data_IF_350128932496
#
_entry.id   IF_350128932496
#
_cell.length_a   1.000
_cell.length_b   1.000
_cell.length_c   1.000
_cell.angle_alpha   90.00
_cell.angle_beta   90.00
_cell.angle_gamma   90.00
#
_symmetry.space_group_name_H-M   'P 1'
#
loop_
_entity.id
_entity.type
_entity.pdbx_description
1 polymer ?
#
# COMPACT_ATOMS: atom_id res chain seq x y z
N UNK A 1 -3.91 -36.00 51.31
CA UNK A 1 -5.66 -35.87 52.16
C UNK A 1 -6.41 -35.25 51.01
N UNK A 2 -7.14 -36.51 50.59
CA UNK A 2 -8.53 -36.62 50.91
C UNK A 2 -8.89 -35.27 51.02
N UNK A 3 -10.44 -34.88 49.99
CA UNK A 3 -11.81 -35.65 50.45
C UNK A 3 -12.52 -34.68 49.35
N UNK A 4 -12.97 -35.32 48.35
CA UNK A 4 -13.91 -36.18 48.40
C UNK A 4 -15.56 -36.42 48.60
N UNK A 5 -16.40 -35.74 47.38
CA UNK A 5 -18.44 -36.00 47.57
C UNK A 5 -19.48 -34.95 47.94
N UNK A 6 -20.12 -34.65 46.88
CA UNK A 6 -21.20 -35.35 47.00
C UNK A 6 -22.26 -34.69 45.69
N UNK A 7 -22.22 -35.09 44.83
CA UNK A 7 -23.50 -36.12 44.26
C UNK A 7 -24.97 -35.56 44.87
N UNK A 8 -26.38 -35.35 44.28
CA UNK A 8 -27.57 -35.71 44.33
C UNK A 8 -28.36 -34.36 43.55
N UNK A 9 -28.92 -35.29 41.78
CA UNK A 9 -29.47 -35.72 41.90
C UNK A 9 -31.74 -35.01 41.92
N UNK A 10 -32.49 -34.67 41.40
CA UNK A 10 -33.60 -34.68 40.91
C UNK A 10 -34.19 -34.29 40.07
N UNK A 11 -34.73 -35.31 38.56
CA UNK A 11 -35.69 -35.89 38.59
C UNK A 11 -36.89 -34.83 38.03
N UNK A 12 -37.29 -34.91 36.24
CA UNK A 12 -38.72 -35.13 36.51
C UNK A 12 -40.06 -34.49 36.64
N UNK A 13 -40.61 -34.00 35.83
CA UNK A 13 -41.90 -34.62 35.38
C UNK A 13 -42.44 -33.79 33.90
N UNK A 14 -42.82 -34.90 33.11
CA UNK A 14 -43.45 -34.86 31.91
C UNK A 14 -44.85 -34.82 31.98
N UNK A 15 -45.79 -34.01 31.32
CA UNK A 15 -47.20 -33.92 31.05
C UNK A 15 -47.55 -33.38 29.69
N UNK A 16 -47.48 -34.34 28.68
CA UNK A 16 -48.38 -34.94 27.94
C UNK A 16 -50.06 -34.44 27.78
N UNK A 17 -50.47 -33.34 27.03
CA UNK A 17 -52.24 -33.37 26.97
C UNK A 17 -52.40 -33.73 25.23
N UNK A 18 -52.81 -34.89 24.60
CA UNK A 18 -53.57 -34.86 23.34
C UNK A 18 -54.96 -34.49 22.78
N UNK A 19 -54.81 -33.94 21.89
CA UNK A 19 -55.94 -34.14 21.07
C UNK A 19 -57.62 -33.71 21.55
N UNK A 20 -58.47 -33.33 20.35
CA UNK A 20 -58.71 -33.60 19.03
C UNK A 20 -59.57 -33.57 17.93
N UNK A 21 -59.51 -34.11 17.28
CA UNK A 21 -60.37 -33.36 15.58
C UNK A 21 -61.56 -33.33 15.87
N UNK A 22 -62.21 -32.64 14.43
CA UNK A 22 -64.00 -32.41 14.68
C UNK A 22 -63.97 -31.80 13.10
N UNK A 23 -64.30 -32.53 12.37
CA UNK A 23 -64.65 -32.22 10.92
C UNK A 23 -66.06 -31.34 10.84
N UNK A 24 -65.84 -30.38 9.41
CA UNK A 24 -66.85 -30.43 8.33
C UNK A 24 -67.87 -29.45 8.57
N UNK A 25 -67.93 -28.70 7.84
CA UNK A 25 -69.49 -27.87 7.66
C UNK A 25 -69.12 -26.31 6.11
N UNK A 26 -69.69 -26.90 5.13
CA UNK A 26 -69.28 -25.70 4.09
C UNK A 26 -70.57 -24.35 4.29
N UNK A 27 -69.83 -23.36 3.27
CA UNK A 27 -70.76 -22.44 2.23
C UNK A 27 -70.60 -21.11 3.00
N UNK A 28 -70.16 -20.44 2.13
CA UNK A 28 -70.54 -19.47 1.48
C UNK A 28 -69.81 -17.72 1.53
N UNK A 29 -68.78 -17.35 0.47
CA UNK A 29 -68.39 -15.99 0.33
C UNK A 29 -69.94 -14.83 0.26
N UNK A 30 -69.42 -13.67 0.48
CA UNK A 30 -68.00 -12.85 0.36
C UNK A 30 -68.09 -11.15 0.77
N UNK A 31 -67.21 -11.03 0.58
CA UNK A 31 -67.04 -9.07 0.74
C UNK A 31 -65.78 -9.18 1.77
N UNK A 32 -64.62 -8.64 0.71
CA UNK A 32 -63.85 -6.88 1.38
C UNK A 32 -63.52 -6.49 2.00
N UNK A 33 -62.14 -6.29 2.25
CA UNK A 33 -61.06 -6.00 3.23
C UNK A 33 -59.82 -5.83 3.16
N UNK A 34 -59.24 -4.98 1.77
CA UNK A 34 -57.55 -4.67 2.29
C UNK A 34 -57.04 -4.67 3.67
N UNK A 35 -56.15 -5.19 4.07
CA UNK A 35 -55.06 -4.47 4.62
C UNK A 35 -54.16 -5.32 4.31
N UNK A 36 -53.20 -4.37 3.71
CA UNK A 36 -51.62 -4.42 3.47
C UNK A 36 -50.48 -5.03 4.77
N UNK A 37 -50.46 -6.17 5.05
CA UNK A 37 -49.23 -6.39 6.30
C UNK A 37 -48.01 -6.83 5.48
N UNK A 38 -47.26 -5.62 5.10
CA UNK A 38 -46.19 -5.27 4.68
C UNK A 38 -45.40 -6.23 5.57
N UNK A 39 -44.91 -7.48 4.54
CA UNK A 39 -43.83 -8.83 5.31
C UNK A 39 -42.46 -7.85 4.50
N UNK A 40 -42.03 -7.22 5.77
CA UNK A 40 -40.34 -7.24 5.25
C UNK A 40 -39.56 -8.25 5.22
N UNK A 41 -39.22 -8.81 4.04
CA UNK A 41 -38.43 -9.74 3.64
C UNK A 41 -37.15 -9.38 3.90
N UNK A 42 -36.30 -9.33 4.89
CA UNK A 42 -35.25 -8.86 4.72
C UNK A 42 -34.51 -10.19 4.26
N UNK A 43 -34.13 -9.44 2.64
CA UNK A 43 -33.27 -10.58 1.98
C UNK A 43 -31.82 -10.81 2.32
N UNK A 44 -31.51 -11.51 3.22
CA UNK A 44 -30.20 -11.84 3.58
C UNK A 44 -29.22 -11.74 1.98
N UNK A 45 -29.13 -11.00 1.41
CA UNK A 45 -28.25 -10.65 0.23
C UNK A 45 -26.86 -12.20 0.53
N UNK A 46 -27.32 -13.19 -0.08
CA UNK A 46 -26.31 -14.09 0.02
C UNK A 46 -25.03 -13.47 -0.46
N UNK A 47 -24.06 -13.10 0.00
CA UNK A 47 -22.98 -12.37 -0.63
C UNK A 47 -22.37 -13.47 -2.01
N UNK A 48 -22.13 -12.89 -2.92
CA UNK A 48 -22.28 -13.58 -4.14
C UNK A 48 -20.58 -13.53 -4.39
N UNK A 49 -20.54 -14.67 -4.00
CA UNK A 49 -18.93 -14.80 -4.69
C UNK A 49 -17.99 -15.46 -5.90
N UNK A 50 -16.99 -15.18 -6.21
CA UNK A 50 -16.21 -15.02 -7.48
C UNK A 50 -15.27 -16.12 -6.99
N UNK A 51 -14.51 -16.99 -8.15
CA UNK A 51 -13.11 -17.11 -8.31
C UNK A 51 -11.98 -16.90 -9.03
N UNK A 52 -11.42 -16.73 -8.46
CA UNK A 52 -10.26 -16.17 -8.98
C UNK A 52 -8.89 -17.05 -9.28
N UNK A 53 -8.21 -17.48 -10.24
CA UNK A 53 -7.14 -18.24 -9.98
C UNK A 53 -5.65 -17.56 -9.80
N UNK A 54 -5.07 -18.47 -8.65
CA UNK A 54 -3.48 -17.37 -7.89
C UNK A 54 -2.97 -18.70 -8.18
N UNK A 55 -1.43 -18.46 -8.37
CA UNK A 55 -0.74 -19.37 -7.88
C UNK A 55 -0.65 -20.38 -7.01
N UNK A 56 -1.22 -20.21 -5.63
CA UNK A 56 -1.84 -21.10 -5.11
C UNK A 56 -2.86 -22.13 -5.51
N UNK A 57 -3.59 -21.94 -6.46
CA UNK A 57 -4.79 -22.65 -6.55
C UNK A 57 -6.09 -21.82 -7.03
N UNK A 58 -7.23 -21.83 -7.26
CA UNK A 58 -8.51 -21.20 -6.93
C UNK A 58 -8.75 -21.01 -5.80
N UNK A 59 -9.38 -19.49 -5.69
CA UNK A 59 -9.64 -18.83 -4.52
C UNK A 59 -10.78 -18.17 -4.55
N UNK A 60 -11.78 -18.54 -3.66
CA UNK A 60 -13.02 -17.88 -3.83
C UNK A 60 -12.97 -16.90 -2.72
N UNK A 61 -13.61 -15.63 -3.29
CA UNK A 61 -13.70 -14.23 -2.59
C UNK A 61 -14.80 -13.49 -2.64
N UNK A 62 -15.68 -13.10 -1.94
CA UNK A 62 -16.82 -11.83 -1.93
C UNK A 62 -16.41 -11.39 -3.74
N UNK A 63 -17.48 -10.95 -4.19
CA UNK A 63 -17.73 -10.83 -5.54
C UNK A 63 -17.28 -9.14 -5.90
N UNK A 64 -18.09 -8.60 -4.49
CA UNK A 64 -17.96 -6.92 -4.38
C UNK A 64 -17.48 -7.41 -2.74
N UNK A 65 -15.69 -7.37 -2.56
CA UNK A 65 -15.45 -7.00 -1.04
C UNK A 65 -15.36 -5.59 -0.45
N UNK A 66 -15.68 -5.37 0.60
CA UNK A 66 -15.80 -4.06 0.96
C UNK A 66 -15.14 -3.68 2.40
N UNK A 67 -14.35 -5.21 2.95
CA UNK A 67 -12.82 -4.56 3.70
C UNK A 67 -11.99 -5.10 3.66
N UNK A 68 -11.66 -4.75 2.69
CA UNK A 68 -10.21 -5.38 1.73
C UNK A 68 -8.94 -4.30 2.65
N UNK A 69 -7.65 -5.54 2.95
CA UNK A 69 -6.23 -5.15 3.53
C UNK A 69 -5.63 -5.57 2.41
N UNK A 70 -4.49 -4.81 2.25
CA UNK A 70 -3.30 -4.43 0.91
C UNK A 70 -2.16 -5.03 1.79
N UNK A 71 -1.98 -6.15 2.19
CA UNK A 71 -0.54 -6.52 3.02
C UNK A 71 0.87 -6.15 2.40
N UNK A 72 1.44 -4.89 2.57
CA UNK A 72 2.33 -4.23 2.24
C UNK A 72 2.21 -3.25 2.31
N UNK A 73 3.40 -2.18 2.27
CA UNK A 73 3.71 -0.72 2.18
C UNK A 73 3.07 0.28 1.07
N UNK A 74 3.13 -1.13 0.06
CA UNK A 74 2.77 -0.07 -1.30
C UNK A 74 1.20 -0.55 -1.48
N UNK A 75 1.13 -1.61 -1.45
CA UNK A 75 -0.69 -2.26 -1.33
C UNK A 75 -1.94 -1.58 -1.60
N UNK A 76 -2.00 -0.25 -0.29
CA UNK A 76 -2.54 0.57 0.11
C UNK A 76 -3.13 1.54 -0.72
N UNK A 77 -1.89 1.92 -0.96
CA UNK A 77 -2.03 2.73 -2.42
C UNK A 77 -2.59 2.67 -3.81
N UNK A 78 -1.94 1.26 -4.03
CA UNK A 78 -2.88 0.68 -5.38
C UNK A 78 -4.37 0.26 -4.81
N UNK A 79 -4.80 -0.07 -3.73
CA UNK A 79 -6.47 0.11 -3.71
C UNK A 79 -7.07 1.22 -3.72
N UNK A 80 -5.89 2.47 -2.84
CA UNK A 80 -6.90 3.74 -3.21
C UNK A 80 -6.64 4.68 -4.51
N UNK A 81 -5.47 3.66 -5.81
CA UNK A 81 -5.67 4.47 -7.02
C UNK A 81 -7.00 3.37 -7.94
N UNK A 82 -7.39 2.64 -7.20
CA UNK A 82 -8.27 1.55 -7.38
C UNK A 82 -9.84 1.98 -7.00
N UNK A 83 -9.63 3.10 -6.37
CA UNK A 83 -10.94 3.62 -5.50
C UNK A 83 -11.37 3.48 -4.12
N UNK A 84 -10.73 2.30 -3.62
CA UNK A 84 -10.83 1.65 -2.48
C UNK A 84 -10.04 2.04 -1.19
N UNK A 85 -10.65 2.35 -0.45
CA UNK A 85 -9.79 3.16 0.97
C UNK A 85 -9.96 1.62 1.81
N UNK A 86 -8.74 1.09 2.07
CA UNK A 86 -8.55 0.36 2.77
C UNK A 86 -8.53 -0.25 4.59
N UNK A 87 -9.39 -0.97 5.04
CA UNK A 87 -9.76 -0.70 6.69
C UNK A 87 -8.61 -0.99 7.50
N UNK A 88 -7.23 -1.69 6.86
CA UNK A 88 -5.96 -1.66 7.68
C UNK A 88 -4.75 -1.71 6.75
N UNK A 89 -3.95 -0.92 7.37
CA UNK A 89 -2.63 -0.85 6.44
C UNK A 89 -1.45 -1.35 7.60
N UNK A 90 -0.57 -1.84 6.64
CA UNK A 90 1.10 -1.73 7.05
C UNK A 90 1.90 -0.09 7.13
N UNK A 91 2.08 0.21 7.97
CA UNK A 91 2.37 1.50 8.19
C UNK A 91 4.17 1.42 8.22
N UNK A 92 5.19 2.02 7.67
CA UNK A 92 6.82 1.99 7.74
C UNK A 92 6.89 3.54 8.55
N UNK A 93 6.26 4.47 8.49
CA UNK A 93 6.34 5.74 8.92
C UNK A 93 5.10 6.02 9.91
N UNK A 94 5.23 6.35 10.98
CA UNK A 94 3.92 7.01 12.31
C UNK A 94 2.63 7.56 11.37
N UNK A 95 3.15 8.69 10.82
CA UNK A 95 2.09 9.24 9.67
C UNK A 95 2.14 8.93 8.25
N UNK A 96 1.12 8.92 8.12
CA UNK A 96 0.66 8.91 6.39
C UNK A 96 1.45 9.93 5.34
N UNK A 97 1.89 9.57 4.23
CA UNK A 97 2.34 10.68 3.48
C UNK A 97 0.91 11.97 3.15
N UNK A 98 1.22 12.73 2.87
CA UNK A 98 0.34 14.35 2.76
C UNK A 98 -0.85 14.06 1.80
N UNK A 99 -0.63 13.30 0.84
CA UNK A 99 -1.85 12.90 -0.41
C UNK A 99 -2.68 11.70 0.80
N UNK A 100 -2.49 10.78 1.78
CA UNK A 100 -2.94 9.62 2.47
C UNK A 100 -3.81 10.20 3.45
N UNK A 101 -3.15 11.46 4.16
CA UNK A 101 -3.91 11.58 5.49
C UNK A 101 -5.64 11.54 5.82
N UNK A 102 -5.94 12.47 5.17
CA UNK A 102 -7.64 12.68 5.23
C UNK A 102 -8.09 11.22 4.55
N UNK A 103 -8.04 10.94 2.74
CA UNK A 103 -8.71 9.67 3.01
C UNK A 103 -8.21 8.31 3.57
N UNK A 104 -6.92 8.08 4.38
CA UNK A 104 -6.64 7.06 5.58
C UNK A 104 -6.88 7.54 6.68
N UNK A 105 -7.87 8.81 7.53
CA UNK A 105 -8.17 9.04 8.46
C UNK A 105 -8.69 8.20 9.71
N UNK A 106 -9.29 7.35 9.03
CA UNK A 106 -10.38 5.96 9.90
C UNK A 106 -9.37 4.75 9.43
N UNK A 107 -8.29 4.39 8.21
CA UNK A 107 -7.58 3.31 8.63
C UNK A 107 -7.04 2.98 10.02
N UNK A 108 -6.57 1.73 10.13
CA UNK A 108 -6.36 1.30 11.15
C UNK A 108 -4.73 0.88 10.64
N UNK A 109 -3.60 1.34 11.38
CA UNK A 109 -2.37 1.13 11.29
C UNK A 109 -1.78 -0.13 12.12
N UNK A 110 -1.42 -1.02 11.16
CA UNK A 110 -0.77 -2.20 11.87
C UNK A 110 0.73 -2.44 11.95
N UNK A 111 1.30 -1.24 11.74
CA UNK A 111 2.83 -1.20 11.74
C UNK A 111 3.68 -2.27 11.03
N UNK A 112 4.62 -2.26 10.86
CA UNK A 112 5.41 -3.47 9.62
C UNK A 112 6.59 -3.85 10.46
N UNK A 113 7.03 -5.35 9.62
CA UNK A 113 7.31 -6.54 10.67
C UNK A 113 7.56 -7.82 9.39
N UNK A 114 8.21 -8.31 10.07
CA UNK A 114 8.38 -9.69 9.15
C UNK A 114 7.32 -10.70 8.78
N UNK A 115 6.55 -10.87 9.77
CA UNK A 115 5.16 -11.08 9.50
C UNK A 115 4.28 -10.03 10.06
N UNK A 116 2.95 -10.65 9.30
CA UNK A 116 1.78 -9.23 9.38
C UNK A 116 1.11 -9.66 10.84
N UNK A 117 0.86 -8.38 11.45
CA UNK A 117 0.22 -8.49 12.70
C UNK A 117 -1.14 -8.69 12.61
N UNK A 118 -0.80 -10.80 12.94
CA UNK A 118 -2.12 -11.50 13.09
C UNK A 118 -3.62 -10.89 13.61
N UNK A 119 -3.16 -10.23 15.13
CA UNK A 119 -4.31 -9.40 16.00
C UNK A 119 -5.22 -8.65 15.25
N UNK A 120 -4.05 -7.56 14.45
CA UNK A 120 -4.59 -6.44 14.25
C UNK A 120 -5.50 -6.74 13.03
N UNK A 121 -4.84 -7.82 12.37
CA UNK A 121 -6.15 -8.16 11.27
C UNK A 121 -6.80 -8.70 11.58
N UNK A 122 -7.05 -9.65 12.49
CA UNK A 122 -8.19 -10.21 13.08
C UNK A 122 -9.46 -9.26 13.72
N UNK A 123 -8.87 -7.91 14.25
CA UNK A 123 -9.47 -6.69 14.71
C UNK A 123 -10.06 -6.15 13.71
N UNK A 124 -9.37 -6.05 12.50
CA UNK A 124 -10.01 -5.21 11.25
C UNK A 124 -11.45 -6.32 10.42
N UNK A 125 -11.04 -7.70 11.15
CA UNK A 125 -11.96 -7.96 10.36
C UNK A 125 -12.78 -8.26 8.67
N UNK A 126 -11.26 -8.04 7.72
CA UNK A 126 -11.28 -8.47 7.20
C UNK A 126 -12.54 -9.24 5.90
N UNK A 127 -12.90 -8.53 4.41
CA UNK A 127 -13.35 -10.04 3.71
C UNK A 127 -12.35 -10.63 2.77
N UNK A 128 -11.38 -9.52 2.47
CA UNK A 128 -10.48 -10.35 1.53
C UNK A 128 -9.06 -9.45 1.94
N UNK A 129 -8.22 -10.34 1.55
CA UNK A 129 -6.52 -10.11 2.14
C UNK A 129 -6.32 -10.31 0.89
N UNK A 130 -5.33 -9.27 0.26
CA UNK A 130 -4.46 -9.34 -1.04
C UNK A 130 -3.08 -9.14 -0.41
N UNK A 131 -2.09 -9.81 -0.94
CA UNK A 131 -0.83 -9.67 0.02
C UNK A 131 0.35 -10.21 -1.52
N UNK A 132 1.90 -9.54 -1.34
CA UNK A 132 2.94 -10.13 -1.78
C UNK A 132 2.94 -11.70 -1.49
N UNK A 133 3.35 -12.55 -2.73
CA UNK A 133 3.45 -13.79 -2.62
C UNK A 133 4.99 -14.22 -1.97
N UNK A 134 6.04 -13.01 -2.71
CA UNK A 134 7.33 -13.04 -2.00
C UNK A 134 7.76 -12.77 -0.66
N UNK A 135 6.48 -12.34 0.17
CA UNK A 135 6.53 -11.55 1.33
C UNK A 135 5.66 -12.90 2.21
N UNK A 136 4.56 -12.63 1.85
CA UNK A 136 3.58 -13.37 2.54
C UNK A 136 3.05 -15.12 2.24
N UNK A 137 3.71 -15.44 1.43
CA UNK A 137 3.88 -16.84 0.91
C UNK A 137 4.01 -17.73 2.23
N UNK A 138 4.67 -17.74 2.94
CA UNK A 138 4.95 -18.56 4.28
C UNK A 138 3.94 -18.48 4.99
N UNK A 139 3.47 -17.39 5.28
CA UNK A 139 1.44 -17.31 6.34
C UNK A 139 0.05 -17.56 5.44
N UNK A 140 0.86 -17.45 4.23
CA UNK A 140 -0.81 -18.15 3.66
C UNK A 140 -2.02 -18.71 4.33
N UNK A 141 -1.29 -19.73 5.25
CA UNK A 141 -2.55 -20.53 5.60
C UNK A 141 -3.11 -19.93 7.03
N UNK A 142 -2.27 -19.12 7.77
CA UNK A 142 -2.71 -18.62 9.02
C UNK A 142 -3.82 -17.38 8.58
N UNK A 143 -3.27 -16.66 7.13
CA UNK A 143 -4.19 -15.44 6.36
C UNK A 143 -5.60 -15.98 6.23
N UNK A 144 -5.64 -17.12 5.32
CA UNK A 144 -6.39 -17.71 5.31
C UNK A 144 -7.90 -18.26 5.79
N UNK A 145 -7.22 -18.47 7.45
CA UNK A 145 -8.11 -18.72 8.61
C UNK A 145 -8.39 -16.90 9.11
N UNK A 146 -7.63 -16.15 8.53
CA UNK A 146 -9.20 -14.83 9.07
C UNK A 146 -9.73 -14.24 7.77
N UNK A 147 -9.00 -14.40 6.62
CA UNK A 147 -10.21 -14.23 5.24
C UNK A 147 -9.98 -14.62 4.63
N UNK A 148 -10.56 -15.11 3.26
CA UNK A 148 -10.04 -15.43 1.89
C UNK A 148 -8.76 -13.96 1.45
N UNK A 149 -7.86 -15.26 1.14
CA UNK A 149 -6.40 -14.61 0.67
C UNK A 149 -6.02 -14.80 -0.78
N UNK A 150 -5.82 -13.58 -1.55
CA UNK A 150 -4.68 -13.63 -2.66
C UNK A 150 -3.34 -13.14 -2.86
N UNK A 151 -2.79 -14.04 -3.16
CA UNK A 151 -1.51 -13.82 -2.98
C UNK A 151 -0.84 -13.15 -4.80
N UNK A 152 -0.63 -12.20 -4.52
CA UNK A 152 -0.13 -11.18 -6.17
C UNK A 152 1.81 -11.47 -6.60
N UNK A 153 1.76 -12.09 -7.89
CA UNK A 153 3.46 -12.90 -8.14
C UNK A 153 4.26 -11.14 -8.17
N UNK A 154 5.08 -11.09 -7.84
CA UNK A 154 6.31 -10.36 -7.74
C UNK A 154 6.47 -9.70 -9.28
N UNK A 155 6.13 -8.51 -9.45
CA UNK A 155 6.41 -7.65 -10.71
C UNK A 155 7.90 -6.86 -10.67
N UNK A 156 8.46 -6.93 -11.83
CA UNK A 156 9.68 -5.43 -12.21
C UNK A 156 9.24 -4.34 -12.40
N UNK A 157 7.73 -4.23 -12.74
CA UNK A 157 7.05 -2.71 -12.38
C UNK A 157 5.62 -2.95 -11.91
N UNK A 158 5.30 -2.07 -11.02
CA UNK A 158 4.75 -1.79 -10.14
C UNK A 158 3.54 -1.73 -11.25
N UNK A 159 3.45 -1.29 -12.51
CA UNK A 159 1.81 -1.16 -13.15
C UNK A 159 1.40 -2.85 -13.13
N UNK A 160 2.14 -3.42 -13.59
CA UNK A 160 1.95 -4.89 -14.21
C UNK A 160 1.30 -5.48 -12.58
N UNK A 161 1.71 -5.09 -11.38
CA UNK A 161 1.31 -5.43 -10.18
C UNK A 161 0.10 -4.98 -10.06
N UNK A 162 -0.28 -4.06 -10.10
CA UNK A 162 -1.54 -2.39 -9.97
C UNK A 162 -2.69 -3.48 -11.03
N UNK A 163 -2.44 -3.97 -12.17
CA UNK A 163 -3.25 -4.58 -12.91
C UNK A 163 -3.47 -6.12 -12.39
N UNK A 164 -2.70 -6.60 -12.34
CA UNK A 164 -2.71 -8.01 -11.22
C UNK A 164 -3.96 -7.78 -10.40
N UNK A 165 -4.01 -6.52 -9.41
CA UNK A 165 -4.55 -6.53 -8.50
C UNK A 165 -6.16 -5.75 -9.32
N UNK A 166 -6.09 -5.23 -9.55
CA UNK A 166 -7.00 -4.78 -10.62
C UNK A 166 -8.04 -5.80 -11.17
N UNK A 167 -7.46 -6.61 -11.94
CA UNK A 167 -8.00 -7.87 -12.24
C UNK A 167 -8.77 -8.52 -11.15
N UNK A 168 -8.30 -8.78 -9.86
CA UNK A 168 -8.75 -9.26 -8.88
C UNK A 168 -9.90 -8.46 -8.61
N UNK A 169 -10.10 -7.79 -8.49
CA UNK A 169 -10.83 -6.60 -8.45
C UNK A 169 -12.30 -6.00 -9.29
N UNK A 170 -12.09 -6.45 -10.20
CA UNK A 170 -12.70 -6.17 -11.90
C UNK A 170 -12.60 -4.34 -11.83
N UNK A 171 -11.63 -3.83 -11.62
CA UNK A 171 -11.21 -2.47 -11.70
C UNK A 171 -10.21 -1.98 -13.18
N UNK A 172 -9.86 -3.13 -13.75
CA UNK A 172 -9.04 -2.97 -15.10
C UNK A 172 -8.85 -1.78 -15.62
N UNK A 173 -10.14 -1.13 -16.14
CA UNK A 173 -10.33 0.49 -16.62
C UNK A 173 -9.58 1.48 -15.85
N UNK A 174 -10.00 1.32 -14.30
CA UNK A 174 -9.22 2.28 -13.70
C UNK A 174 -8.15 2.06 -13.42
N UNK A 175 -7.28 1.20 -13.40
CA UNK A 175 -5.72 0.44 -13.50
C UNK A 175 -4.80 1.26 -14.79
N UNK A 176 -5.88 0.71 -16.06
CA UNK A 176 -5.52 1.67 -17.08
C UNK A 176 -5.48 3.21 -16.95
N UNK A 177 -6.24 3.71 -16.69
CA UNK A 177 -6.38 5.30 -16.49
C UNK A 177 -5.30 5.91 -15.70
N UNK A 178 -5.20 5.24 -14.46
CA UNK A 178 -4.38 5.55 -13.48
C UNK A 178 -3.08 5.38 -14.66
N UNK A 179 -2.49 4.82 -15.03
CA UNK A 179 -1.05 4.33 -15.62
C UNK A 179 -0.89 5.37 -16.83
N UNK A 180 -2.29 5.77 -17.48
CA UNK A 180 -2.22 6.47 -19.24
C UNK A 180 -1.93 7.85 -18.01
N UNK A 181 -2.95 8.07 -17.25
CA UNK A 181 -2.69 9.73 -16.68
C UNK A 181 -1.16 10.14 -16.11
N UNK A 182 -0.64 8.90 -15.73
CA UNK A 182 0.77 9.13 -15.17
C UNK A 182 1.85 8.84 -15.94
N UNK A 183 1.71 8.08 -16.83
CA UNK A 183 2.62 8.07 -18.08
C UNK A 183 2.94 9.64 -18.58
N UNK A 184 1.69 10.50 -19.40
CA UNK A 184 1.34 11.71 -19.89
C UNK A 184 2.00 12.36 -18.58
N UNK A 185 1.65 12.07 -17.06
CA UNK A 185 2.34 13.18 -16.57
C UNK A 185 4.05 13.16 -16.69
N UNK A 186 4.77 12.38 -16.35
CA UNK A 186 5.63 11.69 -16.78
C UNK A 186 6.30 12.78 -17.81
N UNK A 187 5.71 12.27 -19.18
CA UNK A 187 6.71 12.80 -19.86
C UNK A 187 6.56 14.71 -20.05
N UNK A 188 5.16 15.09 -19.58
CA UNK A 188 5.35 16.66 -19.59
C UNK A 188 6.03 17.16 -19.08
N UNK A 189 6.41 16.08 -17.40
CA UNK A 189 7.82 16.40 -16.40
C UNK A 189 8.95 16.53 -16.69
N UNK A 190 8.87 14.84 -18.18
CA UNK A 190 10.55 15.03 -18.62
C UNK A 190 10.91 16.10 -19.18
N UNK A 191 10.04 17.02 -20.32
CA UNK A 191 10.39 17.97 -21.37
C UNK A 191 10.58 19.32 -20.54
N UNK A 192 9.96 18.97 -19.15
CA UNK A 192 10.14 20.75 -18.14
C UNK A 192 11.57 20.28 -18.25
N UNK A 193 12.04 19.20 -17.17
CA UNK A 193 13.10 18.98 -16.36
C UNK A 193 14.51 18.72 -17.76
N UNK A 194 14.38 18.41 -18.63
CA UNK A 194 15.14 18.59 -19.18
C UNK A 194 15.45 20.16 -20.15
N UNK A 195 14.25 21.06 -20.03
CA UNK A 195 14.65 22.31 -20.40
C UNK A 195 15.33 23.09 -18.94
N UNK A 196 15.04 22.61 -17.83
CA UNK A 196 15.66 23.40 -17.33
C UNK A 196 17.33 22.86 -16.37
N UNK A 197 17.80 21.39 -16.99
CA UNK A 197 19.11 21.16 -16.50
C UNK A 197 19.65 20.36 -17.43
N UNK A 198 18.99 20.24 -18.80
CA UNK A 198 19.73 19.41 -20.21
C UNK A 198 20.55 18.98 -19.92
N UNK A 199 21.64 18.54 -20.16
CA UNK A 199 22.43 16.99 -19.83
C UNK A 199 23.41 17.32 -18.68
N UNK A 200 22.78 17.91 -17.65
CA UNK A 200 23.04 18.02 -16.11
C UNK A 200 23.10 16.22 -15.63
N UNK A 201 24.16 16.00 -15.01
CA UNK A 201 24.03 14.77 -14.29
C UNK A 201 23.12 14.84 -12.70
N UNK A 202 22.58 14.00 -12.36
CA UNK A 202 21.71 13.84 -11.18
C UNK A 202 21.87 12.52 -10.34
N UNK A 203 22.23 12.59 -8.74
CA UNK A 203 22.17 11.75 -8.34
C UNK A 203 21.41 11.55 -7.18
N UNK A 204 20.60 10.53 -6.63
CA UNK A 204 19.34 10.67 -5.73
C UNK A 204 19.97 9.68 -4.60
N UNK A 205 20.27 10.51 -3.66
CA UNK A 205 20.61 10.31 -2.08
C UNK A 205 19.86 9.87 -1.40
N UNK A 206 19.77 8.86 -0.53
CA UNK A 206 18.41 8.36 1.02
C UNK A 206 19.29 7.97 2.02
N UNK A 207 19.31 9.47 3.16
CA UNK A 207 20.19 9.15 4.53
C UNK A 207 19.49 8.61 5.26
N UNK A 208 19.68 7.32 5.62
CA UNK A 208 19.17 6.74 6.75
C UNK A 208 20.21 6.53 7.74
N UNK A 209 19.81 5.64 9.12
CA UNK A 209 20.27 5.88 10.48
C UNK A 209 21.82 5.40 10.18
N UNK A 210 22.14 4.48 9.72
CA UNK A 210 23.45 3.50 9.45
C UNK A 210 23.97 3.74 8.02
N UNK A 211 23.47 4.26 7.44
CA UNK A 211 24.21 4.36 6.02
C UNK A 211 23.32 5.45 4.76
N UNK A 212 24.34 5.57 3.89
CA UNK A 212 23.84 7.04 2.89
C UNK A 212 23.78 5.66 1.41
N UNK A 213 22.31 5.83 0.81
CA UNK A 213 22.24 5.35 0.20
C UNK A 213 22.04 6.07 -1.30
N UNK A 214 22.85 5.46 -2.39
CA UNK A 214 23.17 6.19 -3.59
C UNK A 214 22.22 5.00 -4.50
N UNK A 215 21.26 5.46 -5.39
CA UNK A 215 20.60 5.09 -6.36
C UNK A 215 21.10 5.26 -7.70
N UNK A 216 21.07 4.00 -8.19
CA UNK A 216 21.28 3.91 -9.60
C UNK A 216 20.04 3.99 -10.52
N UNK A 217 20.21 3.75 -11.70
CA UNK A 217 19.16 4.02 -12.71
C UNK A 217 18.17 3.01 -13.45
N UNK A 218 18.08 1.70 -12.50
CA UNK A 218 17.84 -0.02 -12.81
C UNK A 218 16.12 -0.03 -12.65
N UNK A 219 16.07 -0.05 -11.19
CA UNK A 219 15.36 -0.55 -10.72
C UNK A 219 14.47 0.69 -9.53
N UNK A 220 13.26 0.86 -9.37
CA UNK A 220 12.65 1.56 -8.39
C UNK A 220 12.80 3.17 -8.14
N UNK A 221 13.38 3.95 -7.16
CA UNK A 221 13.19 5.11 -7.23
C UNK A 221 14.19 5.68 -8.22
N UNK A 222 15.17 5.16 -8.64
CA UNK A 222 16.56 5.26 -9.50
C UNK A 222 15.77 5.37 -10.80
N UNK A 223 15.05 4.50 -11.15
CA UNK A 223 14.72 3.78 -12.71
C UNK A 223 13.45 5.11 -13.10
N UNK A 224 12.27 5.79 -11.50
CA UNK A 224 11.55 6.56 -12.11
C UNK A 224 12.42 8.16 -11.96
N UNK A 225 13.41 8.31 -11.78
CA UNK A 225 14.55 9.64 -11.56
C UNK A 225 15.29 9.60 -13.07
N UNK A 226 15.69 8.56 -13.35
CA UNK A 226 16.48 8.05 -14.83
C UNK A 226 15.93 7.80 -15.87
N UNK A 227 15.28 7.12 -15.79
CA UNK A 227 14.84 6.23 -17.28
C UNK A 227 12.78 7.19 -17.82
N UNK A 228 12.29 7.47 -16.40
CA UNK A 228 11.05 7.82 -16.54
C UNK A 228 10.76 9.09 -16.70
N UNK A 229 11.58 9.86 -16.02
CA UNK A 229 12.07 11.74 -15.68
C UNK A 229 13.02 12.01 -16.45
N UNK A 230 14.08 10.97 -17.33
CA UNK A 230 14.90 11.22 -18.20
C UNK A 230 16.30 12.16 -17.50
N UNK A 231 16.11 12.39 -16.77
CA UNK A 231 17.56 12.64 -15.66
C UNK A 231 18.31 12.08 -16.00
N UNK A 232 20.04 12.91 -16.12
CA UNK A 232 20.97 11.86 -16.76
C UNK A 232 21.75 11.36 -15.27
N UNK A 233 21.85 9.93 -15.42
CA UNK A 233 22.71 9.35 -14.13
C UNK A 233 24.06 9.74 -14.36
N UNK A 234 24.93 9.17 -13.02
CA UNK A 234 26.08 9.50 -13.08
C UNK A 234 26.77 8.52 -14.02
N UNK A 235 28.04 8.41 -14.97
CA UNK A 235 28.39 7.66 -15.70
C UNK A 235 29.61 6.54 -15.48
N UNK A 236 29.68 7.10 -13.50
CA UNK A 236 30.28 5.77 -13.29
C UNK A 236 29.73 5.24 -11.93
N UNK A 237 28.67 5.19 -11.98
CA UNK A 237 27.58 4.63 -11.60
C UNK A 237 27.72 3.10 -11.89
N UNK A 238 27.98 2.35 -10.77
CA UNK A 238 27.88 1.05 -11.19
C UNK A 238 26.64 0.29 -12.07
N UNK A 239 26.43 -0.14 -13.11
CA UNK A 239 25.23 -0.49 -13.87
C UNK A 239 24.44 -1.69 -13.96
N UNK A 240 24.91 -2.36 -12.40
CA UNK A 240 24.30 -3.74 -12.45
C UNK A 240 24.06 -3.68 -10.93
N UNK A 241 24.16 -2.53 -10.26
CA UNK A 241 23.38 -1.87 -9.09
C UNK A 241 22.10 -1.27 -9.10
N UNK A 242 21.40 -1.63 -8.26
CA UNK A 242 20.17 -0.79 -8.21
C UNK A 242 20.07 0.26 -7.52
N UNK A 243 21.48 0.27 -6.01
CA UNK A 243 21.61 1.05 -4.79
C UNK A 243 22.67 0.64 -4.43
N UNK A 244 23.58 1.51 -3.81
CA UNK A 244 24.53 1.35 -2.60
C UNK A 244 24.33 1.74 -2.02
N UNK A 245 25.13 1.16 -0.81
CA UNK A 245 25.32 1.79 0.18
C UNK A 245 27.02 2.16 0.65
N UNK A 246 27.33 3.45 0.91
CA UNK A 246 28.56 4.28 1.20
C UNK A 246 28.77 5.30 2.10
N UNK A 247 29.93 5.15 2.72
CA UNK A 247 30.46 6.29 3.91
C UNK A 247 30.36 7.19 2.91
N UNK A 248 30.52 8.40 3.90
CA UNK A 248 30.63 9.84 3.88
C UNK A 248 31.80 10.15 2.86
N UNK A 249 32.90 9.44 2.93
CA UNK A 249 34.34 9.74 2.90
C UNK A 249 34.41 9.34 0.86
N UNK A 250 33.43 8.45 0.92
CA UNK A 250 33.41 7.71 -0.48
C UNK A 250 31.96 8.73 -1.65
N UNK A 251 31.33 9.44 -0.83
CA UNK A 251 30.78 10.30 -1.49
C UNK A 251 30.82 11.35 -2.50
N UNK A 252 32.03 11.89 -2.50
CA UNK A 252 32.93 12.63 -2.88
C UNK A 252 33.34 11.68 -4.46
N UNK A 253 33.21 10.87 -4.85
CA UNK A 253 33.34 9.58 -6.19
C UNK A 253 32.46 9.50 -7.11
N UNK A 254 31.40 9.83 -6.47
CA UNK A 254 30.03 10.31 -7.19
C UNK A 254 29.58 12.07 -7.61
N UNK A 255 30.41 12.82 -7.72
CA UNK A 255 30.06 13.92 -7.41
C UNK A 255 29.41 14.51 -8.90
N UNK A 256 27.78 14.53 -8.46
CA UNK A 256 26.93 14.86 -9.73
C UNK A 256 26.64 16.39 -9.64
N UNK A 257 25.89 17.04 -10.60
CA UNK A 257 26.04 18.37 -10.90
C UNK A 257 24.59 18.75 -9.78
N UNK A 258 23.48 17.77 -9.74
CA UNK A 258 22.17 17.94 -9.26
C UNK A 258 22.50 16.82 -7.59
N UNK A 259 21.82 17.03 -6.89
CA UNK A 259 22.00 16.32 -5.77
C UNK A 259 20.36 16.08 -5.14
N UNK A 260 19.30 15.15 -5.63
CA UNK A 260 18.53 15.23 -5.11
C UNK A 260 18.45 13.94 -2.92
N UNK A 261 17.91 14.75 -2.22
CA UNK A 261 18.21 14.44 -0.72
C UNK A 261 16.99 13.88 -0.17
N UNK A 262 17.32 12.49 0.19
CA UNK A 262 15.82 12.34 1.22
C UNK A 262 16.41 11.68 2.23
N UNK A 263 15.70 12.16 3.45
CA UNK A 263 16.36 11.49 4.76
C UNK A 263 15.05 10.58 4.69
N UNK A 264 15.64 9.52 5.16
CA UNK A 264 14.68 8.14 5.28
C UNK A 264 13.47 8.78 6.00
N UNK A 265 12.99 9.33 7.27
CA UNK A 265 12.50 9.31 8.30
C UNK A 265 12.95 10.84 9.14
N UNK A 266 12.26 11.63 8.45
CA UNK A 266 12.65 13.43 9.18
C UNK A 266 12.05 13.25 10.45
N UNK A 267 11.33 12.49 11.21
CA UNK A 267 10.61 12.43 12.50
C UNK A 267 12.30 11.72 13.37
N UNK A 268 12.65 10.80 12.80
CA UNK A 268 13.70 10.13 13.56
C UNK A 268 15.09 11.62 13.90
N UNK A 269 15.16 11.09 15.23
CA UNK A 269 16.11 11.85 15.88
C UNK A 269 18.13 11.87 15.10
N UNK A 270 17.96 10.71 15.10
CA UNK A 270 19.47 9.96 14.57
C UNK A 270 19.67 9.88 13.44
N UNK A 271 19.08 9.88 11.98
CA UNK A 271 18.71 10.50 10.55
C UNK A 271 18.97 12.07 10.90
N UNK A 272 18.31 12.83 11.10
CA UNK A 272 18.48 14.40 11.59
C UNK A 272 19.92 14.58 11.73
N UNK A 273 20.65 14.01 12.78
CA UNK A 273 21.96 14.44 13.61
C UNK A 273 22.60 14.13 12.67
N UNK A 274 22.69 12.98 12.51
CA UNK A 274 23.67 12.23 10.87
C UNK A 274 23.58 13.39 9.93
N UNK A 275 22.14 13.83 9.34
CA UNK A 275 22.37 14.80 8.57
C UNK A 275 23.06 16.07 8.49
N UNK A 276 22.71 16.43 10.04
CA UNK A 276 23.60 17.67 10.28
C UNK A 276 24.94 17.36 10.46
N UNK A 277 25.35 16.36 10.42
CA UNK A 277 27.07 16.58 10.79
C UNK A 277 27.35 15.89 9.51
N UNK A 278 26.70 15.98 8.50
CA UNK A 278 26.95 15.57 7.05
C UNK A 278 26.96 16.67 6.43
N UNK A 279 26.41 17.71 6.52
CA UNK A 279 26.21 18.79 5.82
C UNK A 279 27.31 19.87 6.69
N UNK A 280 28.13 19.44 8.33
CA UNK A 280 29.32 20.05 8.79
C UNK A 280 30.55 19.59 7.73
N UNK A 281 30.27 18.99 7.32
CA UNK A 281 31.77 18.35 6.91
C UNK A 281 32.47 19.23 5.60
N UNK A 282 33.66 19.11 5.52
CA UNK A 282 34.59 19.59 4.25
C UNK A 282 33.88 18.77 2.96
N UNK A 283 33.88 17.46 3.01
CA UNK A 283 33.44 16.12 1.79
C UNK A 283 32.23 16.68 1.56
N UNK A 284 31.29 16.90 2.17
CA UNK A 284 29.80 17.23 1.80
C UNK A 284 30.33 19.18 0.80
N UNK A 285 30.30 20.29 2.07
CA UNK A 285 30.52 21.20 1.09
C UNK A 285 31.80 21.37 -0.14
N UNK A 286 31.99 20.43 -0.37
CA UNK A 286 33.21 20.25 -1.75
C UNK A 286 32.38 19.62 -2.81
N UNK A 287 31.38 18.98 -2.84
CA UNK A 287 30.78 18.40 -3.65
C UNK A 287 30.23 19.63 -4.23
N UNK A 288 30.14 19.51 -5.85
CA UNK A 288 29.68 20.14 -7.23
C UNK A 288 28.21 20.76 -6.99
N UNK A 289 27.19 19.88 -6.45
CA UNK A 289 25.98 20.47 -6.07
C UNK A 289 25.62 21.02 -5.03
N UNK A 290 26.44 21.11 -3.68
CA UNK A 290 27.14 22.09 -2.82
C UNK A 290 27.05 23.30 -2.80
N UNK A 291 28.26 23.28 -3.40
CA UNK A 291 29.09 24.54 -4.38
C UNK A 291 28.27 25.88 -4.88
N UNK A 292 27.08 24.39 -5.82
CA UNK A 292 26.23 25.36 -7.15
C UNK A 292 25.27 25.62 -6.55
N UNK A 293 24.81 25.22 -4.88
CA UNK A 293 23.01 25.23 -4.59
C UNK A 293 22.08 24.57 -5.05
N UNK A 294 22.45 23.27 -6.08
CA UNK A 294 21.82 22.37 -6.51
C UNK A 294 21.23 21.24 -5.84
N UNK A 295 21.13 21.28 -4.50
CA UNK A 295 20.48 20.20 -3.58
C UNK A 295 19.20 20.21 -3.18
N UNK A 296 18.54 19.29 -3.74
CA UNK A 296 17.21 19.30 -3.26
C UNK A 296 16.68 18.26 -3.06
N UNK A 297 15.81 19.14 -1.12
CA UNK A 297 15.46 18.18 -0.41
C UNK A 297 14.41 17.52 -0.25
N UNK A 298 14.26 16.32 -0.42
CA UNK A 298 12.72 15.55 -0.64
C UNK A 298 11.99 15.38 0.57
N UNK A 299 10.95 15.19 0.58
CA UNK A 299 10.26 14.64 2.05
C UNK A 299 10.24 13.12 2.14
N UNK A 300 10.41 12.78 3.21
CA UNK A 300 11.76 11.09 3.83
C UNK A 300 9.64 10.12 3.89
N UNK A 301 8.65 10.75 4.01
CA UNK A 301 7.62 9.67 3.69
C UNK A 301 6.84 9.82 2.57
N UNK A 302 6.64 11.38 1.73
CA UNK A 302 6.07 11.49 0.52
C UNK A 302 7.37 10.47 -0.47
N UNK A 303 7.73 10.53 -0.52
CA UNK A 303 8.70 9.59 -1.52
C UNK A 303 9.28 8.16 -1.10
N UNK A 304 8.57 7.46 0.01
CA UNK A 304 8.87 6.39 0.54
C UNK A 304 8.47 5.41 -0.84
N UNK A 305 7.46 5.49 -1.34
CA UNK A 305 6.74 4.60 -2.51
C UNK A 305 7.54 4.77 -3.71
N UNK A 306 8.30 5.69 -4.05
CA UNK A 306 8.76 6.36 -5.09
C UNK A 306 9.15 5.03 -5.50
N UNK A 307 8.74 5.28 -7.37
CA UNK A 307 8.81 4.36 -8.28
C UNK A 307 8.39 2.76 -8.33
N UNK A 308 7.33 3.03 -6.78
CA UNK A 308 6.90 1.49 -6.73
C UNK A 308 5.49 1.59 -6.44
N UNK A 309 4.90 2.93 -6.37
CA UNK A 309 3.21 3.40 -6.09
C UNK A 309 2.72 4.46 -7.22
N UNK A 310 1.83 4.57 -7.87
CA UNK A 310 1.23 5.29 -8.78
C UNK A 310 0.99 6.73 -7.96
N UNK A 311 0.49 6.85 -6.58
CA UNK A 311 0.39 7.83 -6.19
C UNK A 311 1.54 8.88 -5.30
N UNK A 312 2.88 7.59 -4.45
CA UNK A 312 3.59 8.43 -4.79
C UNK A 312 4.54 9.02 -5.82
N UNK A 313 4.72 8.69 -7.34
CA UNK A 313 5.43 8.86 -8.64
C UNK A 313 4.07 10.20 -8.88
N UNK A 314 2.93 10.04 -8.60
CA UNK A 314 2.49 11.13 -9.23
C UNK A 314 2.51 12.75 -8.32
N UNK A 315 2.70 12.42 -6.72
CA UNK A 315 3.24 13.33 -6.20
C UNK A 315 4.76 13.80 -6.49
N UNK A 316 5.83 12.95 -6.67
CA UNK A 316 7.35 13.29 -6.24
C UNK A 316 7.05 14.28 -7.83
N UNK A 317 6.61 13.42 -9.21
CA UNK A 317 6.60 14.24 -10.58
C UNK A 317 6.38 15.65 -10.00
N UNK A 318 5.39 16.01 -8.95
CA UNK A 318 4.70 17.55 -8.98
C UNK A 318 5.97 18.35 -7.64
N UNK A 319 6.27 17.66 -6.82
CA UNK A 319 7.81 18.29 -6.11
C UNK A 319 9.22 18.21 -6.71
N UNK A 320 9.34 17.42 -7.19
CA UNK A 320 10.28 17.58 -8.10
C UNK A 320 11.02 18.09 -9.31
N UNK A 321 9.69 18.96 -10.31
CA UNK A 321 9.49 19.69 -11.13
C UNK A 321 9.91 20.53 -10.31
N UNK A 322 8.97 21.13 -9.03
CA UNK A 322 8.82 22.50 -8.62
C UNK A 322 10.36 22.80 -7.96
N UNK A 323 10.76 22.03 -7.52
CA UNK A 323 12.26 21.91 -6.71
C UNK A 323 13.22 22.15 -7.84
N UNK A 324 13.31 21.89 -8.92
CA UNK A 324 14.25 22.22 -9.67
C UNK A 324 13.86 23.54 -10.45
N UNK A 325 12.76 23.84 -10.47
CA UNK A 325 12.24 25.31 -10.90
C UNK A 325 12.95 26.33 -10.05
N UNK A 326 12.70 26.03 -8.82
CA UNK A 326 12.82 26.96 -7.64
C UNK A 326 14.46 26.72 -7.79
N UNK A 327 15.33 26.21 -7.63
CA UNK A 327 16.89 26.47 -7.85
C UNK A 327 17.69 26.42 -9.03
N UNK A 328 16.86 26.96 -10.35
CA UNK A 328 17.28 27.12 -11.35
C UNK A 328 16.43 28.66 -12.15
N UNK A 329 15.86 29.71 -10.37
CA UNK A 329 15.71 31.08 -10.73
C UNK A 329 16.91 31.98 -10.45
#
# INVERSE_FOLDING_TARGET
MRFRWLTVICTMMLMLVIAACGAAGKEASPSEGQEAGTANASTTEASQVKKVNTEMGEVEIPANPQKIVGLSVVYPEFLFSLGIVPIAVQNYHEDFPSYLQEPFANTMKMGIGRTPNFEALMEAEPDLIIAPDWWSKKDYDQLTLIAPTVLLPQRDDWRDELRDMAKILDKEEQAEKVIQDLVAKEKVATDKLHNLIGEETVLYIRVMEKEIVLHGENLDRGNFVHKRLGMKPLPNFPKDQTAMSVSLEVLPEYDADHLIVQLDDETNPEIKKKFEDMLSTSLWKNLKAVKQDHVHMVGGKEWFNLGMSPLADEYVIDDIVSSFEEKNK
#
